data_IF_176125569503
#
_entry.id   IF_176125569503
#
_cell.length_a   1.000
_cell.length_b   1.000
_cell.length_c   1.000
_cell.angle_alpha   90.00
_cell.angle_beta   90.00
_cell.angle_gamma   90.00
#
_symmetry.space_group_name_H-M   'P 1'
#
loop_
_entity.id
_entity.type
_entity.pdbx_description
1 polymer ?
#
# COMPACT_ATOMS: atom_id res chain seq x y z
N UNK A 1 23.45 1.98 17.54
CA UNK A 1 23.30 1.14 16.61
C UNK A 1 21.94 1.96 16.13
N UNK A 2 21.72 2.09 14.85
CA UNK A 2 20.48 2.33 14.37
C UNK A 2 19.26 1.39 14.23
N UNK A 3 18.58 1.86 15.18
CA UNK A 3 17.52 0.49 15.41
C UNK A 3 16.29 0.29 14.23
N UNK A 4 17.05 0.48 13.41
CA UNK A 4 16.08 -0.14 12.18
C UNK A 4 16.42 -0.94 10.86
N UNK A 5 15.10 -1.05 10.55
CA UNK A 5 15.03 -2.61 9.54
C UNK A 5 14.27 -1.87 7.89
N UNK A 6 15.29 -2.68 7.48
CA UNK A 6 14.70 -2.24 6.16
C UNK A 6 14.15 -3.16 5.79
N UNK A 7 12.15 -2.82 5.03
CA UNK A 7 11.44 -3.33 4.38
C UNK A 7 11.91 -3.51 3.12
N UNK A 8 12.19 -5.07 2.41
CA UNK A 8 12.12 -5.49 0.77
C UNK A 8 13.68 -5.61 0.84
N UNK A 9 14.42 -5.26 1.55
CA UNK A 9 15.48 -5.44 1.72
C UNK A 9 16.06 -7.40 1.17
N UNK A 10 15.43 -8.10 2.48
CA UNK A 10 15.44 -9.09 2.18
C UNK A 10 14.04 -10.16 2.14
N UNK A 11 13.77 -11.48 2.15
CA UNK A 11 12.12 -12.28 2.44
C UNK A 11 12.19 -12.43 4.03
N UNK A 12 10.83 -11.66 4.57
CA UNK A 12 10.84 -11.36 5.52
C UNK A 12 10.88 -13.11 6.39
N UNK A 13 11.27 -13.19 7.31
CA UNK A 13 11.17 -14.43 8.31
C UNK A 13 11.08 -14.23 9.95
N UNK A 14 9.88 -15.31 10.33
CA UNK A 14 9.54 -15.29 11.64
C UNK A 14 10.62 -14.61 12.54
N UNK A 15 11.98 -15.13 12.34
CA UNK A 15 12.26 -14.11 13.40
C UNK A 15 13.03 -12.64 13.09
N UNK A 16 12.73 -12.37 12.38
CA UNK A 16 12.44 -10.67 11.80
C UNK A 16 11.68 -10.36 12.06
N UNK A 17 10.23 -10.68 11.84
CA UNK A 17 9.07 -10.44 12.65
C UNK A 17 9.30 -10.12 14.04
N UNK A 18 9.54 -11.01 14.60
CA UNK A 18 9.50 -11.22 16.38
C UNK A 18 10.43 -10.05 16.47
N UNK A 19 11.77 -9.66 15.75
CA UNK A 19 12.57 -8.76 16.45
C UNK A 19 12.36 -7.20 16.10
N UNK A 20 11.30 -6.93 15.08
CA UNK A 20 10.58 -5.87 14.56
C UNK A 20 9.51 -5.75 15.69
N UNK A 21 8.96 -6.12 16.00
CA UNK A 21 7.84 -6.21 17.39
C UNK A 21 8.69 -5.89 18.87
N UNK A 22 9.54 -6.38 19.04
CA UNK A 22 9.77 -7.37 20.51
C UNK A 22 10.96 -5.47 20.75
N UNK A 23 12.04 -5.11 19.84
CA UNK A 23 12.50 -4.44 19.56
C UNK A 23 12.44 -2.93 18.84
N UNK A 24 10.86 -2.97 19.02
CA UNK A 24 10.23 -1.47 18.69
C UNK A 24 10.93 -0.89 17.73
N UNK A 25 11.40 -1.69 16.33
CA UNK A 25 12.40 -1.72 15.17
C UNK A 25 11.51 -0.05 14.39
N UNK A 26 12.22 0.86 14.04
CA UNK A 26 11.94 2.07 13.14
C UNK A 26 11.94 1.06 11.84
N UNK A 27 10.76 1.46 10.92
CA UNK A 27 10.30 0.47 9.87
C UNK A 27 10.61 1.57 8.51
N UNK A 28 12.08 1.48 7.97
CA UNK A 28 12.22 2.20 6.39
C UNK A 28 12.38 0.82 5.08
N UNK A 29 11.83 1.98 3.77
CA UNK A 29 12.19 1.47 2.83
C UNK A 29 13.39 1.38 2.15
N UNK A 30 13.82 0.02 1.86
CA UNK A 30 15.01 0.25 1.17
C UNK A 30 14.98 0.88 -0.51
N UNK A 31 16.25 1.18 -0.61
CA UNK A 31 16.40 2.20 -1.87
C UNK A 31 15.87 1.58 -3.15
N UNK A 32 16.36 0.45 -3.35
CA UNK A 32 15.68 -0.86 -4.36
C UNK A 32 14.66 -0.75 -4.40
N UNK A 33 13.52 -0.75 -3.07
CA UNK A 33 12.23 -1.03 -3.29
C UNK A 33 11.13 0.60 -3.58
N UNK A 34 12.09 1.85 -2.67
CA UNK A 34 11.49 2.77 -3.86
C UNK A 34 11.64 3.12 -4.96
N UNK A 35 12.98 2.70 -5.67
CA UNK A 35 13.16 2.58 -7.14
C UNK A 35 12.19 1.89 -7.59
N UNK A 36 11.59 0.84 -7.49
CA UNK A 36 10.22 -0.03 -7.69
C UNK A 36 9.46 0.26 -7.59
N UNK A 37 8.93 0.66 -6.58
CA UNK A 37 8.05 1.32 -6.19
C UNK A 37 7.73 3.17 -7.46
N UNK A 38 8.86 3.72 -7.14
CA UNK A 38 8.65 4.77 -8.30
C UNK A 38 8.38 4.30 -9.60
N UNK A 39 9.09 3.56 -10.08
CA UNK A 39 9.09 2.99 -11.60
C UNK A 39 7.50 2.29 -11.56
N UNK A 40 7.23 1.31 -10.54
CA UNK A 40 5.96 0.99 -10.84
C UNK A 40 4.80 2.26 -11.18
N UNK A 41 5.17 3.34 -10.40
CA UNK A 41 3.97 4.37 -10.39
C UNK A 41 4.58 5.43 -11.66
N UNK A 42 5.55 5.64 -12.01
CA UNK A 42 5.26 6.44 -13.36
C UNK A 42 4.87 5.54 -14.74
N UNK A 43 5.10 3.76 -14.35
CA UNK A 43 4.31 3.46 -15.69
C UNK A 43 2.82 3.47 -15.32
N UNK A 44 2.13 3.61 -14.22
CA UNK A 44 0.95 3.49 -13.77
C UNK A 44 -0.09 5.33 -14.58
N UNK A 45 1.09 5.89 -14.48
CA UNK A 45 0.32 7.34 -14.58
C UNK A 45 0.36 7.38 -16.32
N UNK A 46 1.48 6.59 -16.93
CA UNK A 46 1.81 7.25 -18.15
C UNK A 46 0.65 6.43 -18.66
N UNK A 47 0.17 4.84 -18.29
CA UNK A 47 -1.04 3.99 -18.90
C UNK A 47 -2.13 5.09 -18.46
N UNK A 48 -2.36 5.76 -17.37
CA UNK A 48 -3.83 6.56 -17.04
C UNK A 48 -4.11 7.66 -18.54
N UNK A 49 -2.51 8.35 -18.65
CA UNK A 49 -2.29 9.60 -19.31
C UNK A 49 -2.67 8.65 -21.15
N UNK A 50 -2.42 7.57 -21.43
CA UNK A 50 -2.89 7.33 -22.64
C UNK A 50 -4.22 6.63 -23.14
N UNK A 51 -5.18 6.63 -21.47
CA UNK A 51 -6.16 6.43 -21.65
C UNK A 51 -6.46 5.02 -22.79
N UNK A 52 -6.48 4.06 -23.00
CA UNK A 52 -6.46 2.81 -23.75
C UNK A 52 -7.92 2.07 -22.86
N UNK A 53 -8.35 2.52 -21.98
CA UNK A 53 -9.53 1.95 -21.53
C UNK A 53 -9.89 1.83 -19.64
N UNK A 54 -10.99 1.43 -19.05
CA UNK A 54 -11.01 1.08 -18.06
C UNK A 54 -9.65 0.44 -17.25
N UNK A 55 -9.49 0.84 -16.54
CA UNK A 55 -8.41 0.05 -15.82
C UNK A 55 -8.95 0.05 -14.02
N UNK A 56 -9.59 -1.66 -13.90
CA UNK A 56 -10.63 -1.82 -12.99
C UNK A 56 -9.72 -1.55 -11.71
N UNK A 57 -10.26 -0.85 -10.53
CA UNK A 57 -9.70 -0.32 -9.53
C UNK A 57 -8.46 0.97 -9.13
N UNK A 58 -8.77 1.68 -10.53
CA UNK A 58 -7.50 2.45 -10.67
C UNK A 58 -8.63 3.64 -11.43
N UNK A 59 -8.79 3.48 -12.59
CA UNK A 59 -9.91 4.35 -13.18
C UNK A 59 -11.23 4.23 -13.37
N UNK A 60 -11.65 2.92 -12.49
CA UNK A 60 -12.76 2.48 -12.04
C UNK A 60 -12.92 2.15 -10.54
N UNK A 61 -14.50 2.23 -10.42
CA UNK A 61 -14.84 1.58 -9.13
C UNK A 61 -15.09 0.36 -8.65
N UNK A 62 -14.83 -0.01 -7.45
CA UNK A 62 -15.01 -1.57 -7.62
C UNK A 62 -16.35 -2.36 -7.18
N UNK A 63 -16.09 -3.68 -7.51
CA UNK A 63 -17.36 -4.27 -7.41
C UNK A 63 -18.34 -4.34 -8.42
N UNK A 64 -19.61 -3.63 -7.78
CA UNK A 64 -20.68 -3.24 -8.83
C UNK A 64 -20.66 -1.49 -9.45
N UNK A 65 -19.80 -1.30 -9.11
CA UNK A 65 -19.09 0.02 -9.56
C UNK A 65 -18.43 0.05 -10.88
N UNK A 66 -17.40 -1.53 -10.68
CA UNK A 66 -16.64 -1.89 -11.66
C UNK A 66 -16.58 -1.05 -13.36
N UNK A 67 -18.03 -0.70 -13.74
CA UNK A 67 -18.06 0.07 -15.09
C UNK A 67 -17.97 1.27 -14.73
N UNK A 68 -18.38 1.62 -13.83
CA UNK A 68 -18.46 3.41 -13.72
C UNK A 68 -16.87 3.77 -13.24
N UNK A 69 -16.72 4.29 -15.18
CA UNK A 69 -15.42 5.22 -15.34
C UNK A 69 -15.01 6.50 -14.74
N UNK A 70 -14.12 7.01 -13.57
CA UNK A 70 -13.79 7.97 -12.91
C UNK A 70 -12.95 8.97 -13.60
N UNK A 71 -13.12 10.27 -13.35
CA UNK A 71 -12.72 11.21 -14.31
C UNK A 71 -10.86 11.11 -13.54
N UNK A 72 -10.23 11.61 -14.81
CA UNK A 72 -8.88 11.85 -13.75
C UNK A 72 -8.84 12.86 -12.54
N UNK A 73 -10.02 14.23 -12.53
CA UNK A 73 -9.74 15.11 -11.43
C UNK A 73 -10.42 14.41 -10.26
N UNK A 74 -11.09 13.38 -10.12
CA UNK A 74 -12.18 12.43 -9.51
C UNK A 74 -10.69 10.79 -8.74
N UNK A 75 -10.02 11.21 -9.24
CA UNK A 75 -9.37 9.76 -9.04
C UNK A 75 -8.62 10.10 -7.32
N UNK A 76 -8.08 10.99 -7.23
CA UNK A 76 -7.96 10.90 -6.03
C UNK A 76 -8.78 10.90 -4.72
N UNK A 77 -10.22 11.31 -5.00
CA UNK A 77 -11.20 11.53 -3.99
C UNK A 77 -11.93 10.04 -4.04
N UNK A 78 -11.52 9.29 -5.00
CA UNK A 78 -11.96 7.83 -5.12
C UNK A 78 -11.08 7.04 -4.06
N UNK A 79 -9.42 7.41 -3.96
CA UNK A 79 -8.99 6.39 -3.54
C UNK A 79 -8.93 6.91 -1.85
N UNK A 80 -9.05 8.85 -1.74
CA UNK A 80 -9.38 8.44 -0.22
C UNK A 80 -10.57 7.78 0.15
N UNK A 81 -11.70 8.14 -0.54
CA UNK A 81 -12.97 7.38 -0.13
C UNK A 81 -12.82 6.23 -0.14
N UNK A 82 -12.03 5.48 -0.65
CA UNK A 82 -11.85 3.88 -0.48
C UNK A 82 -11.31 3.69 1.15
N UNK A 83 -10.15 4.04 1.22
CA UNK A 83 -9.91 4.16 2.87
C UNK A 83 -10.70 4.80 3.35
N UNK A 84 -11.31 5.42 3.51
CA UNK A 84 -12.35 6.21 5.07
C UNK A 84 -13.46 5.62 4.88
N UNK A 85 -13.80 4.46 3.70
CA UNK A 85 -15.22 3.79 3.96
C UNK A 85 -14.34 2.43 4.56
N UNK A 86 -13.39 2.05 3.87
CA UNK A 86 -12.67 0.58 5.08
C UNK A 86 -12.27 0.83 6.55
N UNK A 87 -11.81 2.25 7.25
CA UNK A 87 -11.55 2.57 8.08
C UNK A 87 -12.50 2.96 9.44
N UNK A 88 -13.89 1.65 9.46
CA UNK A 88 -14.65 1.26 10.05
C UNK A 88 -14.72 0.76 10.82
N UNK A 89 -14.76 0.67 12.61
CA UNK A 89 -14.35 -0.93 13.09
C UNK A 89 -15.19 -0.83 14.29
N UNK A 90 -16.06 -1.96 14.62
CA UNK A 90 -17.20 -2.15 15.94
C UNK A 90 -16.45 -2.95 16.84
N UNK A 91 -16.30 -2.73 17.99
CA UNK A 91 -16.01 -3.95 19.10
C UNK A 91 -14.85 -3.10 19.51
N UNK A 92 -14.57 -4.31 20.14
CA UNK A 92 -13.07 -4.11 20.99
C UNK A 92 -11.75 -3.57 20.60
N UNK A 93 -10.79 -2.82 21.02
CA UNK A 93 -9.78 -2.82 20.61
C UNK A 93 -8.67 -4.00 20.22
N UNK A 94 -8.60 -4.05 19.03
CA UNK A 94 -7.71 -5.23 18.98
C UNK A 94 -5.73 -5.13 19.32
N UNK A 95 -5.73 -5.96 19.63
CA UNK A 95 -3.90 -5.97 20.50
C UNK A 95 -3.11 -5.07 19.59
N UNK A 96 -2.48 -3.56 20.09
CA UNK A 96 -1.56 -2.99 19.74
C UNK A 96 -0.32 -3.64 18.66
N UNK A 97 -0.01 -5.02 19.25
CA UNK A 97 1.08 -5.97 18.54
C UNK A 97 0.38 -6.48 17.33
N UNK A 98 -1.13 -7.10 17.20
CA UNK A 98 -1.40 -7.09 15.70
C UNK A 98 -1.59 -6.44 14.73
N UNK A 99 -1.84 -5.02 15.51
CA UNK A 99 -2.60 -3.76 14.70
C UNK A 99 -1.02 -3.57 13.76
N UNK A 100 0.26 -3.80 14.46
CA UNK A 100 1.81 -3.25 14.40
C UNK A 100 2.14 -4.47 13.16
N UNK A 101 1.49 -5.87 13.40
CA UNK A 101 2.28 -7.26 12.42
C UNK A 101 1.32 -6.70 10.80
N UNK A 102 0.00 -6.48 11.29
CA UNK A 102 -1.12 -6.26 10.17
C UNK A 102 -0.83 -4.89 8.88
N UNK A 103 0.09 -4.13 10.14
CA UNK A 103 0.45 -2.49 9.21
C UNK A 103 2.23 -3.12 8.49
N UNK A 104 2.96 -4.01 9.36
CA UNK A 104 4.21 -4.89 8.92
C UNK A 104 3.72 -5.26 7.56
N UNK A 105 2.82 -6.36 7.33
CA UNK A 105 2.32 -7.03 5.91
C UNK A 105 1.92 -6.31 5.47
N UNK A 106 1.03 -5.46 5.52
CA UNK A 106 0.59 -4.65 4.22
C UNK A 106 1.58 -3.79 3.58
N UNK A 107 2.71 -3.23 4.51
CA UNK A 107 3.78 -2.94 3.89
C UNK A 107 4.66 -3.64 2.69
N UNK A 108 4.66 -4.73 3.26
CA UNK A 108 5.18 -5.57 2.24
C UNK A 108 4.16 -5.86 1.10
N UNK A 109 2.96 -5.65 1.22
CA UNK A 109 2.10 -6.38 -0.22
C UNK A 109 2.90 -5.28 -1.44
N UNK A 110 3.03 -4.14 -1.75
CA UNK A 110 3.91 -3.21 -3.01
C UNK A 110 5.09 -4.08 -3.67
N UNK A 111 5.99 -5.01 -2.71
CA UNK A 111 6.50 -5.69 -2.99
C UNK A 111 6.31 -7.03 -4.08
N UNK A 112 5.30 -7.55 -4.03
CA UNK A 112 4.54 -9.05 -4.20
C UNK A 112 3.60 -8.26 -5.44
N UNK A 113 2.71 -7.34 -4.69
CA UNK A 113 1.38 -7.35 -5.55
C UNK A 113 1.69 -6.22 -6.63
N UNK A 114 0.91 -6.06 -8.14
CA UNK A 114 0.52 -4.93 -8.90
C UNK A 114 -0.58 -4.31 -8.58
N UNK A 115 -0.81 -3.98 -7.22
CA UNK A 115 -2.23 -3.21 -6.30
C UNK A 115 -1.92 -1.63 -6.67
N UNK A 116 -2.89 -1.34 -7.06
CA UNK A 116 -2.70 0.65 -6.95
C UNK A 116 -2.41 0.89 -5.45
N UNK A 117 -2.60 0.33 -4.53
CA UNK A 117 -2.03 1.16 -2.84
C UNK A 117 -0.34 2.09 -3.17
N UNK A 118 0.07 1.57 -3.88
CA UNK A 118 1.72 2.33 -3.96
C UNK A 118 1.32 3.78 -3.74
N UNK A 119 0.60 4.54 -4.13
CA UNK A 119 -0.02 5.65 -4.06
C UNK A 119 0.15 6.42 -2.57
N UNK A 120 -0.35 5.81 -1.60
CA UNK A 120 -0.76 5.82 -0.33
C UNK A 120 0.66 6.27 0.61
N UNK A 121 1.30 5.32 -0.05
CA UNK A 121 2.82 4.98 1.05
C UNK A 121 3.66 5.64 0.48
N UNK A 122 3.61 6.69 -0.03
CA UNK A 122 4.92 8.02 -0.11
C UNK A 122 4.28 9.22 -0.07
N UNK A 123 3.73 9.37 0.59
CA UNK A 123 3.64 10.82 1.52
C UNK A 123 3.24 10.11 2.96
#
# INVERSE_FOLDING_TARGET
MSNVYYVGSEPLSFEGIERILTQNMKLELSPEVKERIQRCRDYLDHKIEQQEGPLYGITTGFGSLCNKNISPDELSTLQENLVKSHACSVGDEVSPVIVRLMMLLKALLPKTARFPLAKFMIH
#
